data_IF_683625434040
#
_entry.id   IF_683625434040
#
_cell.length_a   1.000
_cell.length_b   1.000
_cell.length_c   1.000
_cell.angle_alpha   90.00
_cell.angle_beta   90.00
_cell.angle_gamma   90.00
#
_symmetry.space_group_name_H-M   'P 1'
#
loop_
_entity.id
_entity.type
_entity.pdbx_description
1 polymer ?
#
# COMPACT_ATOMS: atom_id res chain seq x y z
N UNK A 1 -26.96 -7.69 0.49
CA UNK A 1 -27.60 -8.43 1.97
C UNK A 1 -28.68 -9.40 0.74
N UNK A 2 -29.10 -9.23 -0.36
CA UNK A 2 -30.18 -10.01 -0.86
C UNK A 2 -29.61 -11.45 -1.67
N UNK A 3 -28.40 -11.07 -1.99
CA UNK A 3 -28.05 -12.15 -2.40
C UNK A 3 -27.96 -13.69 -2.31
N UNK A 4 -28.20 -13.84 -0.84
CA UNK A 4 -28.10 -15.64 -0.83
C UNK A 4 -29.30 -15.98 0.13
N UNK A 5 -30.51 -15.30 -0.17
CA UNK A 5 -31.94 -15.71 0.48
C UNK A 5 -32.51 -15.91 -0.76
N UNK A 6 -32.72 -16.26 -2.37
CA UNK A 6 -33.55 -16.90 -2.81
C UNK A 6 -33.09 -18.54 -3.00
N UNK A 7 -34.11 -19.30 -2.40
CA UNK A 7 -34.18 -20.60 -3.05
C UNK A 7 -33.79 -20.98 -4.00
N UNK A 8 -32.62 -21.77 -4.75
CA UNK A 8 -32.05 -22.51 -5.95
C UNK A 8 -33.27 -23.03 -6.02
N UNK A 9 -34.04 -23.26 -7.10
CA UNK A 9 -35.05 -23.73 -7.68
C UNK A 9 -35.08 -24.86 -7.97
N UNK A 10 -35.89 -25.99 -7.46
CA UNK A 10 -35.94 -27.35 -7.23
C UNK A 10 -35.46 -28.19 -7.91
N UNK A 11 -35.67 -27.43 -10.10
CA UNK A 11 -35.25 -27.88 -10.91
C UNK A 11 -34.22 -26.98 -11.87
N UNK A 12 -33.29 -27.47 -12.39
CA UNK A 12 -32.12 -26.79 -13.74
C UNK A 12 -32.47 -25.78 -14.33
N UNK A 13 -34.06 -25.64 -15.07
CA UNK A 13 -34.38 -24.72 -15.73
C UNK A 13 -34.89 -23.62 -15.27
N UNK A 14 -34.84 -23.81 -13.97
CA UNK A 14 -35.58 -22.45 -12.90
C UNK A 14 -34.14 -21.61 -12.46
N UNK A 15 -33.08 -22.68 -11.88
CA UNK A 15 -32.20 -22.13 -11.27
C UNK A 15 -31.03 -21.36 -12.74
N UNK A 16 -31.32 -21.88 -13.73
CA UNK A 16 -30.95 -21.21 -15.08
C UNK A 16 -31.45 -19.92 -15.40
N UNK A 17 -32.80 -20.09 -14.90
CA UNK A 17 -33.03 -18.75 -15.31
C UNK A 17 -33.21 -17.41 -14.51
N UNK A 18 -33.28 -17.75 -13.12
CA UNK A 18 -32.90 -17.48 -11.58
C UNK A 18 -31.38 -16.79 -12.14
N UNK A 19 -30.69 -17.66 -12.39
CA UNK A 19 -28.89 -17.11 -12.40
C UNK A 19 -29.16 -15.70 -13.50
N UNK A 20 -30.13 -16.15 -15.02
CA UNK A 20 -29.85 -14.93 -16.10
C UNK A 20 -30.46 -14.09 -15.67
N UNK A 21 -31.68 -13.75 -14.73
CA UNK A 21 -32.43 -12.61 -14.44
C UNK A 21 -30.97 -12.00 -13.08
N UNK A 22 -30.76 -12.25 -12.24
CA UNK A 22 -29.85 -11.85 -11.26
C UNK A 22 -28.23 -11.73 -11.57
N UNK A 23 -27.97 -12.16 -13.07
CA UNK A 23 -27.03 -11.76 -14.16
C UNK A 23 -27.23 -10.18 -14.71
N UNK A 24 -28.35 -10.50 -15.06
CA UNK A 24 -29.25 -9.46 -15.83
C UNK A 24 -29.38 -7.88 -14.94
N UNK A 25 -29.46 -8.24 -13.67
CA UNK A 25 -29.68 -7.39 -12.60
C UNK A 25 -28.92 -6.56 -12.19
N UNK A 26 -27.61 -7.36 -12.13
CA UNK A 26 -25.91 -7.24 -11.87
C UNK A 26 -25.76 -6.62 -12.83
N UNK A 27 -25.76 -6.65 -14.08
CA UNK A 27 -25.30 -5.83 -15.11
C UNK A 27 -26.17 -4.16 -15.16
N UNK A 28 -27.21 -4.20 -14.43
CA UNK A 28 -27.91 -2.53 -14.33
C UNK A 28 -27.43 -2.32 -13.16
N UNK A 29 -27.29 -2.44 -12.20
CA UNK A 29 -26.56 -2.09 -10.79
C UNK A 29 -24.88 -1.95 -11.29
N UNK A 30 -24.54 -2.60 -11.82
CA UNK A 30 -23.50 -2.24 -12.11
C UNK A 30 -23.31 -1.28 -13.38
N UNK A 31 -23.80 -0.62 -13.80
CA UNK A 31 -24.30 0.43 -14.91
C UNK A 31 -24.61 1.41 -14.33
N UNK A 32 -25.47 1.76 -13.01
CA UNK A 32 -25.71 2.44 -12.05
C UNK A 32 -24.64 3.10 -11.12
N UNK A 33 -23.98 1.99 -11.01
CA UNK A 33 -22.88 2.43 -9.76
C UNK A 33 -21.61 2.80 -10.89
N UNK A 34 -21.69 2.69 -11.94
CA UNK A 34 -20.58 3.01 -12.85
C UNK A 34 -20.43 4.75 -13.46
N UNK A 35 -22.05 5.12 -13.08
CA UNK A 35 -22.33 6.98 -13.44
C UNK A 35 -21.92 7.21 -12.89
N UNK A 36 -21.48 7.60 -11.40
CA UNK A 36 -21.07 7.86 -10.46
C UNK A 36 -19.43 8.00 -10.83
N UNK A 37 -19.11 7.40 -11.23
CA UNK A 37 -17.14 6.82 -11.35
C UNK A 37 -17.02 7.79 -12.38
N UNK A 38 -17.75 7.88 -14.13
CA UNK A 38 -17.92 8.24 -15.59
C UNK A 38 -17.62 9.91 -14.95
N UNK A 39 -18.88 10.26 -14.17
CA UNK A 39 -18.71 11.64 -14.02
C UNK A 39 -17.53 12.09 -13.27
N UNK A 40 -16.97 11.60 -12.09
CA UNK A 40 -15.82 11.81 -11.58
C UNK A 40 -15.05 11.75 -12.58
N UNK A 41 -14.61 10.48 -13.41
CA UNK A 41 -13.52 10.94 -14.40
C UNK A 41 -13.40 11.27 -15.38
N UNK A 42 -15.17 11.67 -16.16
CA UNK A 42 -14.50 13.11 -17.10
C UNK A 42 -14.31 14.39 -16.38
N UNK A 43 -15.08 14.78 -15.28
CA UNK A 43 -14.21 15.82 -14.35
C UNK A 43 -12.60 15.86 -14.21
N UNK A 44 -12.29 14.43 -14.05
CA UNK A 44 -10.44 14.61 -13.96
C UNK A 44 -9.83 14.99 -15.20
N UNK A 45 -10.58 14.37 -16.38
CA UNK A 45 -10.20 14.55 -17.87
C UNK A 45 -9.91 16.10 -17.59
N UNK A 46 -10.79 16.71 -17.59
CA UNK A 46 -10.86 18.36 -17.91
C UNK A 46 -9.45 18.88 -17.27
N UNK A 47 -9.24 18.42 -15.71
CA UNK A 47 -8.49 18.75 -15.35
C UNK A 47 -6.75 18.45 -16.01
N UNK A 48 -6.74 17.06 -16.34
CA UNK A 48 -5.73 16.40 -16.78
C UNK A 48 -5.75 16.94 -18.22
N UNK A 49 -6.64 17.96 -19.04
CA UNK A 49 -6.42 18.42 -20.12
C UNK A 49 -6.02 19.63 -19.90
N UNK A 50 -6.47 20.61 -19.13
CA UNK A 50 -5.53 21.87 -18.15
C UNK A 50 -3.82 21.92 -17.97
N UNK A 51 -3.93 20.66 -17.45
CA UNK A 51 -2.82 20.81 -17.07
C UNK A 51 -1.88 20.61 -17.62
N UNK A 52 -1.93 19.78 -19.36
CA UNK A 52 -1.08 19.36 -20.59
C UNK A 52 -1.11 20.41 -21.38
N UNK A 53 -1.72 21.29 -21.21
CA UNK A 53 -1.81 22.69 -21.84
C UNK A 53 -0.98 23.50 -21.38
N UNK A 54 -1.43 23.94 -19.83
CA UNK A 54 -1.13 25.01 -19.56
C UNK A 54 0.87 24.85 -18.82
N UNK A 55 1.30 23.33 -18.72
CA UNK A 55 2.19 23.06 -18.09
C UNK A 55 2.25 22.89 -16.75
N UNK A 56 1.63 22.62 -16.12
CA UNK A 56 1.70 23.43 -15.13
C UNK A 56 2.43 22.01 -14.02
N UNK A 57 2.56 20.87 -14.69
CA UNK A 57 3.40 19.66 -14.02
C UNK A 57 5.00 20.45 -13.83
N UNK A 58 5.35 21.01 -14.89
CA UNK A 58 6.67 21.51 -14.81
C UNK A 58 7.08 22.85 -14.08
N UNK A 59 6.17 23.66 -13.73
CA UNK A 59 5.91 24.24 -12.27
C UNK A 59 6.20 23.74 -10.76
N UNK A 60 5.00 22.93 -10.56
CA UNK A 60 4.95 21.95 -9.82
C UNK A 60 6.14 21.27 -9.89
N UNK A 61 6.91 20.90 -10.42
CA UNK A 61 8.42 20.04 -10.29
C UNK A 61 8.97 21.14 -9.60
N UNK A 62 9.80 22.54 -10.09
CA UNK A 62 10.13 23.33 -9.62
C UNK A 62 9.90 23.77 -8.64
N UNK A 63 8.69 23.91 -8.22
CA UNK A 63 7.94 23.93 -6.05
C UNK A 63 8.76 22.84 -5.51
N UNK A 64 8.44 21.95 -5.78
CA UNK A 64 9.33 20.75 -4.95
C UNK A 64 10.36 20.21 -5.16
N UNK A 65 11.14 20.54 -5.97
CA UNK A 65 12.90 20.48 -6.34
C UNK A 65 12.95 22.06 -5.31
N UNK A 66 12.96 23.14 -5.37
CA UNK A 66 13.29 24.36 -4.52
C UNK A 66 13.12 24.21 -3.33
N UNK A 67 11.53 23.54 -2.92
CA UNK A 67 11.46 23.32 -1.58
C UNK A 67 12.16 21.74 -1.01
N UNK A 68 12.44 21.15 -1.67
CA UNK A 68 13.77 19.80 -1.41
C UNK A 68 15.21 20.20 -1.20
N UNK A 69 15.36 21.66 -1.75
CA UNK A 69 16.98 21.80 -2.21
C UNK A 69 17.77 21.24 -2.52
N UNK A 70 17.19 20.56 -3.50
CA UNK A 70 18.07 19.19 -4.31
C UNK A 70 17.97 17.65 -3.59
N UNK A 71 17.33 17.53 -2.41
CA UNK A 71 17.18 16.30 -1.54
C UNK A 71 16.30 15.30 -2.52
N UNK A 72 17.14 14.53 -3.12
CA UNK A 72 16.13 13.51 -3.39
C UNK A 72 14.89 12.96 -2.51
N UNK A 73 15.02 12.68 -1.47
CA UNK A 73 14.14 11.65 -0.46
C UNK A 73 13.45 12.86 -0.05
N UNK A 74 13.55 14.16 0.25
CA UNK A 74 13.01 15.27 0.50
C UNK A 74 11.39 15.47 -0.28
N UNK A 75 11.82 15.51 -1.68
CA UNK A 75 11.44 15.62 -2.67
C UNK A 75 10.32 14.66 -2.77
N UNK A 76 10.64 13.65 -3.09
CA UNK A 76 9.74 12.41 -2.58
C UNK A 76 9.03 12.30 -1.65
N UNK A 77 9.63 12.68 -0.27
CA UNK A 77 8.68 13.06 0.73
C UNK A 77 7.48 14.36 0.70
N UNK A 78 7.81 14.98 -0.41
CA UNK A 78 6.60 16.80 -0.56
C UNK A 78 5.63 15.68 -1.55
N UNK A 79 6.38 15.41 -2.58
CA UNK A 79 5.16 14.86 -3.19
C UNK A 79 4.58 13.69 -2.61
N UNK A 80 4.72 12.32 -1.81
CA UNK A 80 4.18 11.94 -1.41
C UNK A 80 2.81 12.87 -0.54
N UNK A 81 2.93 13.58 0.33
CA UNK A 81 2.16 14.58 1.04
C UNK A 81 0.92 15.10 -0.05
N UNK A 82 1.71 15.82 -1.22
CA UNK A 82 1.08 16.06 -2.33
C UNK A 82 0.16 15.11 -3.16
N UNK A 83 0.55 13.84 -3.40
CA UNK A 83 -0.60 12.85 -3.74
C UNK A 83 -1.54 12.50 -2.61
N UNK A 84 -0.83 12.58 -0.84
CA UNK A 84 -2.47 12.09 -0.14
C UNK A 84 -3.14 13.42 0.04
N UNK A 85 -2.78 14.81 -0.28
CA UNK A 85 -3.46 15.67 -0.32
C UNK A 85 -4.48 16.13 -1.31
N UNK A 86 -4.17 15.72 -2.32
CA UNK A 86 -5.09 15.58 -3.77
C UNK A 86 -5.84 14.58 -3.54
N UNK A 87 -5.65 13.38 -2.91
CA UNK A 87 -6.01 12.21 -3.12
C UNK A 87 -7.70 12.26 -2.17
N UNK A 88 -7.50 13.00 -1.11
CA UNK A 88 -8.72 13.32 -0.26
C UNK A 88 -10.19 13.27 -0.92
N UNK A 89 -10.77 12.73 -0.74
CA UNK A 89 -12.12 12.36 -1.17
C UNK A 89 -12.64 12.52 -2.44
N UNK A 90 -11.57 11.70 -3.07
CA UNK A 90 -12.27 11.54 -5.00
C UNK A 90 -12.00 10.26 -4.41
N UNK A 91 -12.97 9.17 -5.48
CA UNK A 91 -13.22 8.21 -5.47
C UNK A 91 -11.79 7.41 -6.29
N UNK A 92 -11.34 5.78 -5.87
CA UNK A 92 -10.00 5.21 -5.98
C UNK A 92 -9.72 5.77 -7.51
N UNK A 93 -10.65 5.47 -8.66
CA UNK A 93 -10.38 5.89 -9.84
C UNK A 93 -10.03 6.91 -10.37
N UNK A 94 -10.82 7.82 -10.37
CA UNK A 94 -10.77 9.39 -10.05
C UNK A 94 -9.22 9.56 -9.63
N UNK A 95 -9.38 9.55 -8.60
CA UNK A 95 -7.94 9.67 -7.56
C UNK A 95 -6.86 9.41 -8.79
N UNK A 96 -6.82 8.24 -9.24
CA UNK A 96 -5.23 7.51 -9.57
C UNK A 96 -5.20 8.54 -11.06
N UNK A 97 -6.29 9.06 -11.85
CA UNK A 97 -6.29 9.88 -12.96
C UNK A 97 -5.95 11.18 -12.80
N UNK A 98 -6.05 11.64 -11.52
CA UNK A 98 -5.46 13.04 -11.20
C UNK A 98 -4.59 12.55 -10.88
N UNK A 99 -3.88 11.67 -10.11
CA UNK A 99 -2.52 11.77 -9.34
C UNK A 99 -1.45 10.94 -11.28
N UNK A 100 -2.18 10.40 -11.29
CA UNK A 100 -1.42 9.96 -13.10
C UNK A 100 -1.08 11.47 -13.84
N UNK A 101 -2.00 12.24 -13.99
CA UNK A 101 -1.97 13.32 -15.27
C UNK A 101 -1.18 14.69 -14.43
N UNK A 102 -1.58 14.63 -12.67
CA UNK A 102 -0.83 15.82 -12.15
C UNK A 102 0.64 15.29 -11.77
N UNK A 103 0.59 14.36 -10.94
CA UNK A 103 1.97 13.91 -9.81
C UNK A 103 2.97 13.13 -10.49
N UNK A 104 2.76 12.20 -11.48
CA UNK A 104 3.49 11.24 -12.02
C UNK A 104 4.49 11.85 -13.00
N UNK A 105 4.10 12.96 -14.01
CA UNK A 105 4.59 13.70 -14.48
C UNK A 105 6.24 14.51 -13.54
N UNK A 106 5.53 15.21 -12.55
CA UNK A 106 6.43 15.92 -11.63
C UNK A 106 7.52 14.48 -10.98
N UNK A 107 7.14 13.72 -10.46
CA UNK A 107 7.88 12.71 -9.86
C UNK A 107 9.29 12.12 -11.04
N UNK A 108 8.13 11.73 -12.36
CA UNK A 108 9.27 11.57 -13.59
C UNK A 108 10.06 12.46 -13.68
N UNK A 109 10.19 13.86 -13.53
CA UNK A 109 11.22 15.05 -14.12
C UNK A 109 11.63 15.38 -13.11
N UNK A 110 11.57 14.66 -11.93
CA UNK A 110 12.86 14.69 -10.58
C UNK A 110 12.96 13.38 -10.48
N UNK A 111 12.84 12.49 -11.06
CA UNK A 111 13.85 11.29 -11.65
C UNK A 111 14.81 12.04 -12.09
N UNK A 112 14.44 12.57 -13.28
CA UNK A 112 15.36 12.75 -14.35
C UNK A 112 16.46 13.19 -14.18
N UNK A 113 16.12 14.54 -13.39
CA UNK A 113 16.92 15.80 -12.83
C UNK A 113 17.85 15.19 -11.79
N UNK A 114 17.20 14.18 -10.97
CA UNK A 114 18.26 13.51 -9.89
C UNK A 114 19.30 12.02 -10.73
N UNK A 115 19.09 12.43 -12.20
CA UNK A 115 19.70 11.11 -12.97
C UNK A 115 19.52 9.47 -12.03
N UNK A 116 17.88 9.62 -11.66
CA UNK A 116 17.29 8.30 -11.10
C UNK A 116 16.96 7.49 -12.20
N UNK A 117 17.30 6.27 -12.91
CA UNK A 117 16.90 5.70 -14.02
C UNK A 117 15.46 4.77 -13.25
N UNK A 118 13.89 5.60 -13.04
CA UNK A 118 12.95 4.74 -12.11
C UNK A 118 12.18 4.00 -13.47
N UNK A 119 11.72 2.83 -13.58
CA UNK A 119 10.25 2.81 -14.35
C UNK A 119 8.87 3.42 -14.28
N UNK A 120 8.89 3.79 -15.45
CA UNK A 120 7.47 4.44 -15.50
C UNK A 120 5.95 3.59 -14.04
N UNK A 121 6.47 2.44 -14.26
CA UNK A 121 5.15 1.71 -13.49
C UNK A 121 5.98 2.18 -12.23
N UNK A 122 6.95 2.11 -11.63
CA UNK A 122 7.09 2.54 -10.27
C UNK A 122 6.98 3.77 -9.63
N UNK A 123 6.67 4.74 -10.80
CA UNK A 123 6.06 5.94 -10.54
C UNK A 123 4.62 5.90 -10.38
N UNK A 124 4.06 5.43 -11.41
CA UNK A 124 2.87 5.35 -11.15
C UNK A 124 2.17 4.53 -10.34
N UNK A 125 3.09 3.39 -9.56
CA UNK A 125 2.79 2.69 -8.19
C UNK A 125 2.65 3.88 -7.19
N UNK A 126 3.95 4.53 -7.00
CA UNK A 126 4.08 5.44 -6.35
C UNK A 126 3.17 6.51 -5.91
N UNK A 127 2.28 6.94 -7.02
CA UNK A 127 1.53 7.95 -6.68
C UNK A 127 0.06 7.55 -6.31
N UNK A 128 -0.10 5.94 -7.01
CA UNK A 128 -1.47 5.19 -6.61
C UNK A 128 -1.45 4.52 -5.23
N UNK A 129 -0.21 4.19 -4.33
CA UNK A 129 -0.29 3.91 -3.23
C UNK A 129 -0.83 4.59 -2.36
N UNK A 130 -0.01 5.95 -2.77
CA UNK A 130 -0.54 7.07 -1.72
C UNK A 130 -1.79 7.92 -1.69
N UNK A 131 -2.31 8.11 -3.17
CA UNK A 131 -3.50 7.96 -3.81
C UNK A 131 -4.67 6.81 -2.52
N UNK A 132 -4.49 6.23 -2.93
CA UNK A 132 -5.13 5.18 -2.21
C UNK A 132 -4.96 5.25 -0.55
N UNK A 133 -4.38 5.71 0.03
CA UNK A 133 -3.77 5.50 1.26
C UNK A 133 -4.32 6.98 2.15
N UNK A 134 -4.75 7.65 0.93
CA UNK A 134 -5.46 9.88 1.76
C UNK A 134 -6.75 8.80 1.39
N UNK A 135 -6.99 8.05 0.96
CA UNK A 135 -8.73 7.12 1.32
C UNK A 135 -8.80 6.04 2.37
N UNK A 136 -7.62 6.24 2.93
CA UNK A 136 -7.94 4.97 4.25
C UNK A 136 -7.18 5.84 5.57
N UNK A 137 -6.66 7.51 5.34
CA UNK A 137 -6.29 8.74 6.06
C UNK A 137 -7.29 9.10 6.88
N UNK A 138 -7.60 8.71 8.01
CA UNK A 138 -8.71 9.34 8.86
C UNK A 138 -8.29 10.76 8.52
N UNK A 139 -9.54 11.96 8.66
CA UNK A 139 -11.28 11.29 8.84
C UNK A 139 -11.87 10.99 7.50
N UNK A 140 -10.73 10.45 6.47
CA UNK A 140 -11.72 10.11 5.24
C UNK A 140 -12.26 8.32 5.34
N UNK A 141 -11.48 7.56 5.75
CA UNK A 141 -11.49 6.16 6.14
C UNK A 141 -12.72 5.51 5.84
N UNK A 142 -13.49 5.58 4.60
CA UNK A 142 -15.21 5.10 4.32
C UNK A 142 -14.94 3.44 4.76
N UNK A 143 -14.04 2.79 4.47
CA UNK A 143 -14.26 1.70 5.02
C UNK A 143 -13.92 1.52 6.85
N UNK A 144 -12.93 2.32 7.31
CA UNK A 144 -13.15 2.15 8.71
C UNK A 144 -14.49 2.56 8.91
N UNK A 145 -15.31 3.62 8.75
CA UNK A 145 -16.84 3.75 8.89
C UNK A 145 -17.65 2.36 8.86
N UNK A 146 -17.50 1.80 7.52
CA UNK A 146 -18.00 0.50 7.72
C UNK A 146 -18.06 -0.27 8.16
N UNK A 147 -16.86 -0.55 8.84
CA UNK A 147 -16.56 -1.85 9.51
C UNK A 147 -16.86 -1.09 10.99
N UNK A 148 -16.75 0.18 11.82
CA UNK A 148 -17.41 0.22 12.74
C UNK A 148 -18.60 0.47 13.08
N UNK A 149 -19.31 0.22 11.43
CA UNK A 149 -21.20 0.21 11.73
C UNK A 149 -21.28 -1.29 11.61
N UNK A 150 -20.30 -1.80 11.79
CA UNK A 150 -20.77 -3.89 11.78
C UNK A 150 -19.93 -4.08 12.98
N UNK A 151 -19.14 -3.14 13.99
CA UNK A 151 -18.64 -3.89 14.82
C UNK A 151 -19.15 -3.08 16.19
N UNK A 152 -19.89 -1.87 15.87
CA UNK A 152 -20.17 -1.05 16.87
C UNK A 152 -19.10 -0.46 17.54
N UNK A 153 -18.20 -0.25 16.83
CA UNK A 153 -17.26 0.60 17.49
C UNK A 153 -17.09 1.98 17.15
N UNK A 154 -16.54 3.34 17.85
CA UNK A 154 -16.67 4.97 17.23
C UNK A 154 -15.65 4.38 16.06
N UNK A 155 -16.63 5.04 14.86
CA UNK A 155 -15.90 5.13 13.36
C UNK A 155 -14.35 5.78 13.65
N UNK A 156 -14.50 6.72 14.17
CA UNK A 156 -13.05 8.13 14.40
C UNK A 156 -11.92 6.56 14.64
N UNK A 157 -12.06 6.44 16.14
CA UNK A 157 -11.11 5.40 16.37
C UNK A 157 -10.71 4.09 16.02
N UNK A 158 -11.98 3.79 15.29
CA UNK A 158 -11.45 2.66 14.55
C UNK A 158 -11.05 3.20 13.09
N UNK A 159 -11.24 3.63 12.56
CA UNK A 159 -10.05 4.91 11.61
C UNK A 159 -8.67 5.22 11.83
N UNK A 160 -8.43 5.59 12.91
CA UNK A 160 -7.05 5.70 13.39
C UNK A 160 -6.51 4.58 14.02
N UNK A 161 -6.98 3.74 14.35
CA UNK A 161 -6.55 1.66 14.54
C UNK A 161 -6.21 1.62 13.30
N UNK A 162 -7.12 1.65 12.19
CA UNK A 162 -7.26 0.68 11.03
C UNK A 162 -5.90 1.66 10.06
N UNK A 163 -5.65 2.60 10.40
CA UNK A 163 -4.77 3.43 9.41
C UNK A 163 -3.47 3.10 10.16
N UNK A 164 -3.22 3.56 11.71
CA UNK A 164 -2.66 2.75 12.11
C UNK A 164 -1.45 1.55 11.91
N UNK A 165 -2.69 0.58 11.28
CA UNK A 165 -2.41 -0.26 10.88
C UNK A 165 -1.91 -0.68 9.25
N UNK A 166 -2.73 0.00 8.48
CA UNK A 166 -2.58 0.46 6.97
C UNK A 166 -0.91 1.19 7.12
N UNK A 167 -0.55 2.09 7.72
CA UNK A 167 0.67 3.11 7.13
C UNK A 167 2.40 2.36 7.36
N UNK A 168 1.72 0.86 7.90
CA UNK A 168 3.45 0.31 7.42
C UNK A 168 3.65 -0.32 6.30
N UNK A 169 2.77 -0.05 5.28
CA UNK A 169 2.91 -0.33 3.92
C UNK A 169 3.26 0.70 3.37
N UNK A 170 3.04 1.92 3.78
CA UNK A 170 4.08 3.19 3.05
C UNK A 170 5.27 3.46 2.77
N UNK A 171 5.98 2.44 3.13
CA UNK A 171 7.49 2.04 2.41
C UNK A 171 7.72 1.26 1.09
N UNK A 172 6.69 0.93 0.84
CA UNK A 172 6.72 -0.11 -0.25
C UNK A 172 6.76 0.98 -1.55
N UNK A 173 5.95 2.08 -2.08
CA UNK A 173 6.72 3.16 -2.84
C UNK A 173 7.74 3.56 -3.11
N UNK A 174 8.57 3.75 -1.82
CA UNK A 174 9.54 4.12 -1.94
C UNK A 174 10.73 3.05 -2.30
N UNK A 175 10.31 1.59 -1.71
CA UNK A 175 11.01 0.44 -2.51
C UNK A 175 11.07 0.21 -3.85
N UNK A 176 10.02 0.70 -4.68
CA UNK A 176 9.52 0.69 -5.91
C UNK A 176 10.48 1.46 -6.55
N UNK A 177 10.73 2.73 -6.22
CA UNK A 177 11.44 3.69 -7.10
C UNK A 177 13.10 3.40 -6.49
N UNK A 178 13.60 3.02 -5.85
CA UNK A 178 14.66 2.40 -5.20
C UNK A 178 15.16 1.30 -6.04
N UNK A 179 14.28 0.57 -5.87
CA UNK A 179 14.62 -1.60 -5.75
C UNK A 179 13.08 -1.96 -6.95
N UNK A 180 13.35 -1.45 -7.95
CA UNK A 180 12.53 -2.29 -9.43
C UNK A 180 12.39 -3.74 -9.66
N UNK A 181 13.52 -3.77 -8.96
CA UNK A 181 13.01 -5.90 -9.13
C UNK A 181 12.22 -6.30 -8.29
N UNK A 182 11.69 -5.60 -7.39
CA UNK A 182 10.72 -5.77 -6.53
C UNK A 182 9.28 -6.41 -6.95
N UNK A 183 9.58 -5.19 -8.41
CA UNK A 183 8.29 -5.52 -8.91
C UNK A 183 8.48 -6.39 -10.41
N UNK A 184 9.59 -6.98 -10.36
CA UNK A 184 9.91 -8.31 -10.99
C UNK A 184 10.66 -7.47 -12.07
N UNK A 185 11.14 -6.63 -12.38
CA UNK A 185 11.98 -5.55 -13.36
C UNK A 185 13.25 -6.22 -13.52
N UNK A 186 13.98 -5.72 -14.86
CA UNK A 186 15.38 -5.91 -14.63
C UNK A 186 15.90 -7.37 -14.24
N UNK A 187 15.37 -8.28 -14.21
CA UNK A 187 15.74 -9.65 -13.56
C UNK A 187 17.05 -10.07 -14.51
N UNK A 188 17.91 -10.84 -13.74
CA UNK A 188 18.92 -11.13 -14.69
C UNK A 188 18.44 -12.94 -14.96
N UNK A 189 17.34 -13.65 -13.99
CA UNK A 189 17.47 -15.00 -14.19
C UNK A 189 16.03 -15.04 -13.69
N UNK A 190 14.79 -15.81 -13.72
CA UNK A 190 13.92 -16.76 -12.90
C UNK A 190 14.15 -16.78 -11.63
N UNK A 191 15.31 -17.37 -11.17
CA UNK A 191 15.85 -17.76 -9.76
C UNK A 191 15.91 -16.21 -9.33
N UNK A 192 16.23 -14.97 -9.81
CA UNK A 192 16.73 -14.00 -8.92
C UNK A 192 14.81 -13.52 -8.78
N UNK A 193 14.31 -14.12 -9.30
CA UNK A 193 12.55 -13.56 -9.53
C UNK A 193 11.96 -14.05 -8.21
N UNK A 194 12.48 -15.67 -8.13
CA UNK A 194 11.81 -16.30 -6.97
C UNK A 194 12.56 -15.74 -6.11
N UNK A 195 13.71 -15.52 -6.03
CA UNK A 195 14.36 -15.20 -4.99
C UNK A 195 13.97 -13.28 -4.18
N UNK A 196 13.77 -12.63 -5.06
CA UNK A 196 13.17 -11.73 -4.63
C UNK A 196 11.77 -11.56 -4.45
N UNK A 197 10.81 -12.48 -5.32
CA UNK A 197 9.73 -12.55 -4.63
C UNK A 197 9.59 -13.46 -2.51
N UNK A 198 10.85 -14.24 -2.47
CA UNK A 198 11.06 -14.91 -1.19
C UNK A 198 11.41 -13.91 0.01
N UNK A 199 12.40 -13.25 -0.71
CA UNK A 199 13.40 -12.04 0.38
C UNK A 199 11.91 -10.92 0.51
N UNK A 200 11.08 -10.40 -0.55
CA UNK A 200 10.05 -9.20 -0.39
C UNK A 200 9.24 -10.09 0.46
N UNK A 201 8.62 -11.29 0.58
CA UNK A 201 7.44 -11.42 1.49
C UNK A 201 8.18 -11.64 2.75
N UNK A 202 9.40 -12.28 3.02
CA UNK A 202 10.45 -12.15 4.49
C UNK A 202 10.52 -10.79 4.99
N UNK A 203 10.97 -10.01 4.30
CA UNK A 203 11.25 -8.79 4.57
C UNK A 203 9.75 -7.93 5.02
N UNK A 204 8.67 -7.66 4.14
CA UNK A 204 7.58 -7.23 4.37
C UNK A 204 7.01 -8.01 6.37
N UNK A 205 7.09 -9.11 5.87
CA UNK A 205 6.79 -9.93 7.18
C UNK A 205 7.52 -9.11 8.55
N UNK A 206 8.95 -9.17 8.46
CA UNK A 206 9.78 -8.31 9.30
C UNK A 206 9.41 -7.18 9.73
N UNK A 207 9.54 -6.56 8.40
CA UNK A 207 8.89 -4.88 8.25
C UNK A 207 7.80 -4.89 9.60
N UNK A 208 6.58 -5.68 9.71
CA UNK A 208 5.07 -5.46 9.84
C UNK A 208 5.49 -6.11 11.76
N UNK A 209 6.19 -7.07 12.06
CA UNK A 209 6.26 -7.74 13.39
C UNK A 209 7.31 -6.45 13.87
N UNK A 210 8.08 -5.98 13.32
CA UNK A 210 9.06 -4.84 13.86
C UNK A 210 8.09 -3.17 14.37
N UNK A 211 6.93 -2.95 13.38
CA UNK A 211 6.11 -1.92 13.60
C UNK A 211 5.14 -2.38 14.73
N UNK A 212 4.75 -3.75 14.43
CA UNK A 212 3.62 -4.39 15.60
C UNK A 212 4.24 -4.59 16.88
N UNK A 213 5.03 -5.03 17.28
CA UNK A 213 5.90 -5.20 18.53
C UNK A 213 5.63 -6.66 18.85
N UNK A 214 4.85 -7.69 17.83
CA UNK A 214 4.32 -8.91 18.22
C UNK A 214 4.86 -9.68 17.26
N UNK A 215 5.64 -10.96 17.85
CA UNK A 215 5.72 -12.62 16.86
C UNK A 215 5.08 -13.71 17.36
N UNK A 216 5.96 -14.50 17.93
CA UNK A 216 5.60 -15.30 18.58
C UNK A 216 5.47 -14.84 20.17
N UNK A 217 5.99 -13.78 20.70
CA UNK A 217 6.00 -13.61 21.99
C UNK A 217 5.65 -11.76 22.04
N UNK A 218 5.67 -11.01 22.92
CA UNK A 218 5.20 -9.49 23.04
C UNK A 218 6.54 -9.22 23.11
N UNK A 219 6.90 -8.35 22.25
CA UNK A 219 8.60 -7.59 22.18
C UNK A 219 8.59 -6.56 23.00
N UNK A 220 8.09 -6.47 24.46
CA UNK A 220 8.32 -5.15 25.31
C UNK A 220 9.73 -5.50 26.11
N UNK A 221 9.83 -4.40 26.64
CA UNK A 221 11.18 -3.63 27.27
C UNK A 221 12.05 -3.77 26.64
N UNK A 222 13.51 -3.36 26.69
CA UNK A 222 14.54 -2.58 26.10
C UNK A 222 14.98 -3.67 24.96
N UNK A 223 15.10 -4.93 25.47
CA UNK A 223 15.37 -6.35 24.58
C UNK A 223 14.11 -6.17 23.44
N UNK A 224 13.39 -6.13 23.88
CA UNK A 224 12.29 -5.69 22.92
C UNK A 224 12.19 -4.76 21.95
N UNK A 225 12.37 -3.67 22.13
CA UNK A 225 12.41 -2.08 21.45
C UNK A 225 13.98 -2.77 20.60
N UNK A 226 14.82 -3.27 20.69
CA UNK A 226 16.10 -3.45 20.07
C UNK A 226 15.25 -4.64 18.98
N UNK A 227 15.17 -5.72 19.45
CA UNK A 227 14.20 -6.36 18.08
C UNK A 227 13.52 -6.14 17.33
N UNK A 228 12.85 -4.85 17.88
CA UNK A 228 11.93 -4.51 16.60
C UNK A 228 12.58 -3.76 15.91
N UNK A 229 13.45 -2.69 16.15
CA UNK A 229 14.42 -1.81 15.29
C UNK A 229 15.02 -2.71 14.79
N UNK A 230 15.54 -4.32 15.40
CA UNK A 230 16.17 -5.03 14.30
C UNK A 230 15.58 -5.98 12.76
N UNK A 231 14.09 -5.96 13.26
CA UNK A 231 13.27 -6.63 12.50
C UNK A 231 12.85 -5.61 10.90
N UNK A 232 12.50 -4.19 11.84
CA UNK A 232 12.42 -3.12 10.53
C UNK A 232 14.00 -3.23 9.79
N UNK A 233 15.27 -3.25 10.29
CA UNK A 233 16.15 -2.80 9.39
C UNK A 233 16.79 -4.18 8.27
N UNK A 234 16.02 -5.73 9.33
CA UNK A 234 15.89 -6.73 8.47
C UNK A 234 15.15 -6.52 7.33
N UNK A 235 13.96 -6.26 7.42
CA UNK A 235 13.12 -5.66 6.23
C UNK A 235 13.27 -4.61 5.35
N UNK A 236 13.88 -3.64 5.77
CA UNK A 236 14.47 -3.11 4.84
C UNK A 236 15.63 -3.91 3.81
N UNK A 237 16.52 -4.34 4.29
CA UNK A 237 17.67 -4.95 3.59
C UNK A 237 16.81 -5.87 3.07
N UNK A 238 16.35 -6.61 3.26
CA UNK A 238 15.80 -7.89 2.31
C UNK A 238 15.01 -7.03 1.52
N UNK A 239 14.16 -6.05 1.36
CA UNK A 239 13.24 -5.37 0.52
C UNK A 239 14.28 -4.45 -0.74
N UNK A 240 15.51 -4.59 -0.66
CA UNK A 240 17.02 -3.78 -1.26
C UNK A 240 17.18 -4.95 -2.98
N UNK A 241 16.44 -6.26 -2.70
CA UNK A 241 16.86 -7.39 -3.64
C UNK A 241 18.21 -7.27 -3.84
N UNK A 242 19.27 -7.30 -2.92
CA UNK A 242 20.85 -7.29 -3.17
C UNK A 242 21.15 -8.53 -2.47
N UNK A 243 21.69 -9.12 -2.93
CA UNK A 243 22.04 -11.03 -2.30
C UNK A 243 22.74 -10.38 -1.18
N UNK A 244 24.08 -9.53 -0.64
CA UNK A 244 24.68 -9.24 0.58
C UNK A 244 23.66 -8.58 1.55
N UNK A 245 22.63 -7.94 1.50
CA UNK A 245 21.65 -7.27 2.20
C UNK A 245 20.85 -8.06 2.76
N UNK A 246 20.02 -9.36 1.60
CA UNK A 246 18.99 -9.82 1.71
C UNK A 246 20.01 -11.53 2.67
N UNK A 247 21.05 -11.66 2.49
CA UNK A 247 21.99 -12.29 3.47
C UNK A 247 22.01 -12.02 5.08
N UNK A 248 21.98 -10.43 5.27
CA UNK A 248 22.50 -9.15 6.42
C UNK A 248 20.88 -9.68 6.82
N UNK A 249 20.05 -9.43 5.99
CA UNK A 249 18.86 -9.24 6.78
C UNK A 249 18.34 -10.60 7.49
N UNK A 250 18.08 -11.34 6.29
CA UNK A 250 18.11 -12.93 6.83
C UNK A 250 18.38 -13.75 7.80
N UNK A 251 19.66 -13.04 8.10
CA UNK A 251 20.49 -13.03 9.46
C UNK A 251 19.54 -12.73 10.75
N UNK A 252 19.77 -11.41 10.74
CA UNK A 252 19.12 -10.43 11.31
C UNK A 252 17.73 -10.79 11.73
N UNK A 253 16.76 -11.55 10.77
CA UNK A 253 15.66 -12.33 11.15
C UNK A 253 15.72 -13.65 11.99
N UNK A 254 16.39 -14.28 11.15
CA UNK A 254 16.43 -15.45 11.73
C UNK A 254 17.13 -15.51 13.12
N UNK A 255 18.10 -14.36 13.91
CA UNK A 255 18.30 -14.43 15.39
C UNK A 255 17.53 -13.91 16.03
N UNK A 256 16.64 -12.68 15.54
CA UNK A 256 15.16 -12.24 16.71
C UNK A 256 14.57 -13.90 16.55
N UNK A 257 14.53 -14.52 15.37
CA UNK A 257 13.51 -15.79 15.24
C UNK A 257 13.70 -16.63 16.36
N UNK A 258 15.36 -16.91 16.50
CA UNK A 258 15.80 -17.32 17.96
C UNK A 258 15.50 -17.23 19.08
N UNK A 259 15.82 -15.76 19.47
CA UNK A 259 15.62 -15.32 20.64
C UNK A 259 14.14 -15.68 20.91
N UNK A 260 12.94 -15.34 20.21
CA UNK A 260 11.86 -15.17 20.13
C UNK A 260 11.45 -16.42 20.71
N UNK A 261 12.19 -17.74 20.03
CA UNK A 261 12.00 -19.28 20.56
C UNK A 261 12.54 -19.20 21.31
N UNK A 262 13.32 -18.99 22.13
CA UNK A 262 14.02 -19.05 23.31
C UNK A 262 12.65 -18.28 24.47
N UNK A 263 12.71 -17.28 23.97
CA UNK A 263 11.46 -16.32 25.34
C UNK A 263 10.04 -17.15 25.15
N UNK A 264 9.70 -17.40 24.17
CA UNK A 264 8.41 -18.53 24.49
C UNK A 264 8.64 -19.58 25.44
N UNK A 265 9.86 -20.25 25.36
CA UNK A 265 10.25 -21.39 26.27
C UNK A 265 10.13 -21.03 27.06
N UNK A 266 10.96 -19.52 27.87
CA UNK A 266 11.34 -19.27 28.89
C UNK A 266 9.84 -18.96 29.69
N UNK A 267 8.49 -18.25 28.90
CA UNK A 267 7.49 -18.19 29.35
C UNK A 267 6.79 -19.45 29.60
N UNK A 268 6.58 -20.18 28.96
CA UNK A 268 5.92 -21.68 29.12
C UNK A 268 5.26 -22.09 29.90
N UNK A 269 6.40 -22.19 30.93
CA UNK A 269 6.34 -22.38 32.72
C UNK A 269 5.66 -21.57 33.20
N UNK A 270 5.78 -20.54 32.99
CA UNK A 270 5.40 -19.60 34.15
C UNK A 270 3.59 -19.36 33.76
N UNK A 271 3.07 -19.73 32.31
CA UNK A 271 1.69 -18.97 32.01
C UNK A 271 1.04 -21.30 32.39
N UNK A 272 1.62 -22.08 32.95
CA UNK A 272 1.28 -23.02 33.47
C UNK A 272 0.69 -23.09 34.67
N UNK A 273 1.53 -21.91 35.66
CA UNK A 273 1.26 -21.94 37.24
C UNK A 273 0.35 -21.01 37.68
N UNK A 274 -0.08 -20.05 36.25
CA UNK A 274 -1.41 -19.33 36.13
C UNK A 274 -2.56 -19.35 35.95
#
# INVERSE_FOLDING_TARGET
>A
VAFFGRALGTNLKDALRDFVVDVLAAFEAAGRNMSTIAVATAAAGIIVGMVAITNVGYGLTQIVEALSGGNLLVALFITMLASLLLGLGLPTTANYIVMASLVAPVLRHLAEIHELAVPLVAIHLFVFYFGILADDTPPVGLAAYAAAAIARSDPVKTGFQGFAYDMRTALLPYVFIFYPQLLLLNLRSPLEGVWVVLTGFIGMTAFVIGNQGYFLTRMRGVLGWAARIAMMVAGYFLLTSRLSYDLLGLAIFALVFLWQLWERKRQEPALATA
#
